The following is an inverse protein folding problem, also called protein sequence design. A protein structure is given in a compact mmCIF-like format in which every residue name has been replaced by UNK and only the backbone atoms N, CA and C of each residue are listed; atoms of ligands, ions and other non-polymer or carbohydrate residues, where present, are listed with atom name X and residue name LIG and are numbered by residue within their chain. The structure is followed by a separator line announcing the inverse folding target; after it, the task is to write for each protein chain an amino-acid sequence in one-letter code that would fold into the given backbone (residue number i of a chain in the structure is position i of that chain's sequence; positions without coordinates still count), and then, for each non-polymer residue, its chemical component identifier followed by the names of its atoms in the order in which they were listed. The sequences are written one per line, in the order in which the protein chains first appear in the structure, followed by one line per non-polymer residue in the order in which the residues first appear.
data_IF_899210980337
#
_entry.id   IF_899210980337
#
_cell.length_a   1.000
_cell.length_b   1.000
_cell.length_c   1.000
_cell.angle_alpha   90.00
_cell.angle_beta   90.00
_cell.angle_gamma   90.00
#
_symmetry.space_group_name_H-M   'P 1'
#
loop_
_entity.id
_entity.type
_entity.pdbx_description
1 polymer ?
#
# COMPACT_ATOMS: atom_id res chain seq x y z
N UNK A 1 6.63 -20.11 -78.72
CA UNK A 1 7.23 -18.67 -77.77
C UNK A 1 6.65 -18.87 -76.59
N UNK A 2 7.53 -19.28 -75.88
CA UNK A 2 8.04 -20.44 -74.44
C UNK A 2 8.38 -19.30 -73.56
N UNK A 3 6.87 -19.68 -72.28
CA UNK A 3 7.16 -18.44 -71.19
C UNK A 3 7.76 -19.28 -69.74
N UNK A 4 8.91 -19.19 -69.20
CA UNK A 4 9.49 -19.95 -67.99
C UNK A 4 8.53 -18.91 -67.05
N UNK A 5 8.04 -20.02 -66.17
CA UNK A 5 7.85 -19.22 -64.43
C UNK A 5 9.23 -20.06 -63.76
N UNK A 6 9.50 -19.09 -63.34
CA UNK A 6 10.71 -18.95 -62.10
C UNK A 6 10.05 -19.00 -61.05
N UNK A 7 10.33 -19.82 -60.14
CA UNK A 7 9.65 -19.99 -58.35
C UNK A 7 10.85 -19.02 -57.81
N UNK A 8 10.59 -17.88 -57.32
CA UNK A 8 11.52 -17.73 -56.45
C UNK A 8 11.00 -17.81 -54.89
N UNK A 9 11.11 -18.89 -54.20
CA UNK A 9 11.08 -18.76 -52.86
C UNK A 9 12.14 -18.30 -51.97
N UNK A 10 11.98 -16.99 -51.60
CA UNK A 10 13.06 -16.17 -50.67
C UNK A 10 12.60 -16.12 -49.23
N UNK A 11 13.11 -17.30 -48.19
CA UNK A 11 12.76 -17.65 -47.19
C UNK A 11 13.05 -16.48 -46.58
N UNK A 12 11.53 -16.66 -45.40
CA UNK A 12 11.63 -15.08 -44.63
C UNK A 12 12.12 -15.77 -43.41
N UNK A 13 13.65 -16.23 -43.38
CA UNK A 13 14.48 -15.87 -41.83
C UNK A 13 13.59 -14.88 -41.02
N UNK A 14 12.61 -15.27 -39.94
CA UNK A 14 12.00 -14.44 -38.99
C UNK A 14 13.02 -14.67 -37.30
N UNK A 15 14.33 -13.50 -37.84
CA UNK A 15 15.23 -13.51 -36.41
C UNK A 15 14.29 -13.22 -35.38
N UNK A 16 13.42 -13.79 -34.67
CA UNK A 16 12.82 -13.02 -33.48
C UNK A 16 14.11 -13.05 -32.43
N UNK A 17 14.91 -12.03 -32.56
CA UNK A 17 15.46 -11.11 -31.37
C UNK A 17 14.46 -11.65 -30.02
N UNK A 18 15.09 -12.23 -29.28
CA UNK A 18 14.50 -12.65 -28.13
C UNK A 18 14.86 -11.79 -27.22
N UNK A 19 13.95 -10.53 -27.07
CA UNK A 19 14.33 -9.60 -26.50
C UNK A 19 14.32 -9.95 -24.76
N UNK A 20 15.86 -10.22 -23.69
CA UNK A 20 15.83 -10.61 -22.54
C UNK A 20 14.30 -10.06 -22.04
N UNK A 21 13.93 -11.23 -21.48
CA UNK A 21 12.69 -10.67 -20.41
C UNK A 21 13.58 -10.43 -18.95
N UNK A 22 13.46 -8.96 -19.08
CA UNK A 22 13.56 -8.38 -17.49
C UNK A 22 12.92 -8.73 -16.42
N UNK A 23 13.20 -10.41 -15.98
CA UNK A 23 12.63 -10.65 -15.38
C UNK A 23 12.97 -9.84 -14.09
N UNK A 24 12.56 -9.12 -12.89
CA UNK A 24 12.34 -8.47 -12.24
C UNK A 24 13.14 -9.17 -11.01
N UNK A 25 14.48 -9.36 -10.93
CA UNK A 25 15.67 -10.06 -10.26
C UNK A 25 15.10 -9.42 -8.68
N UNK A 26 14.71 -9.58 -8.35
CA UNK A 26 13.92 -9.10 -6.33
C UNK A 26 15.26 -9.78 -5.95
N UNK A 27 16.51 -9.30 -5.71
CA UNK A 27 17.32 -9.54 -4.60
C UNK A 27 16.95 -9.85 -3.23
N UNK A 28 16.26 -11.69 -3.04
CA UNK A 28 15.88 -12.24 -1.71
C UNK A 28 16.21 -11.38 -0.43
N UNK A 29 15.61 -10.48 0.05
CA UNK A 29 16.52 -9.62 1.23
C UNK A 29 16.42 -11.26 1.91
N UNK A 30 17.02 -10.62 3.32
CA UNK A 30 16.82 -11.32 4.62
C UNK A 30 15.65 -11.47 5.01
N UNK A 31 14.66 -12.41 4.95
CA UNK A 31 13.29 -12.51 5.35
C UNK A 31 12.95 -13.20 6.82
N UNK A 32 13.12 -12.88 7.71
CA UNK A 32 13.27 -13.28 9.29
C UNK A 32 12.98 -11.74 9.91
N UNK A 33 13.13 -10.63 10.11
CA UNK A 33 13.34 -9.72 10.59
C UNK A 33 12.00 -9.97 11.85
N UNK A 34 12.91 -9.23 13.08
CA UNK A 34 11.26 -8.96 13.86
C UNK A 34 10.60 -7.36 13.53
N UNK A 35 9.61 -6.99 13.43
CA UNK A 35 9.41 -5.73 13.50
C UNK A 35 9.61 -4.99 14.04
N UNK A 36 10.15 -3.57 13.90
CA UNK A 36 10.90 -2.79 14.96
C UNK A 36 9.99 -1.42 14.83
N UNK A 37 9.68 -1.05 15.85
CA UNK A 37 9.01 0.44 16.07
C UNK A 37 9.80 1.57 16.50
N UNK A 38 9.61 2.86 16.52
CA UNK A 38 10.24 4.15 16.92
C UNK A 38 9.47 4.56 17.92
N UNK A 39 9.91 5.73 18.07
CA UNK A 39 9.11 6.36 19.48
C UNK A 39 8.44 7.91 18.73
N UNK A 40 8.23 7.60 17.58
CA UNK A 40 7.26 8.14 16.53
C UNK A 40 6.16 7.08 15.92
N UNK A 41 6.06 5.73 16.39
CA UNK A 41 5.16 4.76 16.13
C UNK A 41 5.19 4.44 14.37
N UNK A 42 6.29 4.83 13.84
CA UNK A 42 7.07 4.57 13.12
C UNK A 42 6.96 3.31 12.73
N UNK A 43 6.99 2.05 11.77
CA UNK A 43 7.55 0.70 11.83
C UNK A 43 8.08 0.73 10.41
N UNK A 44 8.74 -1.28 10.72
CA UNK A 44 9.70 -1.48 9.51
C UNK A 44 9.75 -3.00 9.72
N UNK A 45 9.68 -3.77 8.83
CA UNK A 45 9.39 -5.47 8.90
C UNK A 45 8.35 -6.13 9.26
N UNK A 46 7.09 -5.46 9.06
CA UNK A 46 5.72 -5.94 9.48
C UNK A 46 5.58 -6.64 8.11
N UNK A 47 4.93 -7.82 8.45
CA UNK A 47 4.57 -9.37 7.99
C UNK A 47 4.68 -9.85 7.39
N UNK A 48 4.76 -11.46 6.86
CA UNK A 48 5.19 -12.28 6.62
C UNK A 48 6.24 -12.41 5.93
N UNK A 49 7.05 -11.50 5.09
CA UNK A 49 7.59 -11.07 4.29
C UNK A 49 8.92 -10.11 4.39
N UNK A 50 8.52 -9.13 5.83
CA UNK A 50 9.27 -8.31 6.70
C UNK A 50 9.27 -7.06 5.26
N UNK A 51 8.28 -7.00 4.30
CA UNK A 51 7.84 -5.73 3.39
C UNK A 51 7.24 -4.48 3.93
N UNK A 52 6.53 -4.69 5.14
CA UNK A 52 5.37 -4.05 6.05
C UNK A 52 6.54 -2.85 6.33
N UNK A 53 5.84 -1.46 6.24
CA UNK A 53 6.24 -0.47 6.96
C UNK A 53 5.28 0.71 7.26
N UNK A 54 5.44 1.36 8.06
CA UNK A 54 4.47 2.59 8.52
C UNK A 54 5.62 4.38 8.56
N UNK A 55 5.17 4.73 7.78
CA UNK A 55 5.63 5.91 8.65
C UNK A 55 4.98 6.74 10.00
N UNK A 56 5.62 7.33 10.88
CA UNK A 56 5.43 8.70 12.12
C UNK A 56 3.51 8.55 12.09
N UNK A 57 3.16 8.17 13.15
CA UNK A 57 1.98 8.64 13.71
C UNK A 57 1.69 9.96 13.34
N UNK A 58 0.81 10.39 12.85
CA UNK A 58 0.71 12.14 13.05
C UNK A 58 -1.08 12.28 13.48
N UNK A 59 -0.98 13.12 14.46
CA UNK A 59 -2.43 13.31 15.05
C UNK A 59 -2.81 14.42 13.83
N UNK A 60 -4.05 13.94 13.88
CA UNK A 60 -5.12 14.82 12.86
C UNK A 60 -6.03 15.69 13.78
N UNK A 61 -6.00 15.71 14.77
CA UNK A 61 -6.87 16.36 16.28
C UNK A 61 -8.39 15.44 16.17
N UNK A 62 -9.16 16.28 17.22
CA UNK A 62 -10.04 15.47 17.48
C UNK A 62 -10.13 13.85 17.99
N UNK A 63 -9.20 13.63 18.73
CA UNK A 63 -9.01 11.85 18.67
C UNK A 63 -8.41 11.32 17.52
N UNK A 64 -8.56 11.81 16.07
CA UNK A 64 -8.12 11.00 15.23
C UNK A 64 -6.61 10.97 14.87
N UNK A 65 -6.02 9.61 14.69
CA UNK A 65 -4.89 8.87 14.34
C UNK A 65 -4.45 8.72 13.17
N UNK A 66 -3.44 9.94 11.94
CA UNK A 66 -3.36 9.21 10.52
C UNK A 66 -1.98 7.71 10.62
N UNK A 67 -1.98 6.65 9.87
CA UNK A 67 -0.66 6.41 9.61
C UNK A 67 -0.01 5.97 8.00
N UNK A 68 0.32 6.46 7.50
CA UNK A 68 0.62 6.07 5.69
C UNK A 68 1.63 4.61 6.08
N UNK A 69 0.53 3.46 5.55
CA UNK A 69 1.18 2.46 5.59
C UNK A 69 1.92 2.28 3.82
N UNK A 70 3.27 1.33 3.39
CA UNK A 70 3.11 1.06 2.61
C UNK A 70 3.61 -0.97 2.97
N UNK A 71 3.52 -1.76 1.67
CA UNK A 71 3.03 -3.16 1.36
C UNK A 71 3.82 -3.11 -0.04
N UNK A 72 4.41 -4.44 -0.14
CA UNK A 72 5.17 -4.71 -1.38
C UNK A 72 4.47 -4.12 -2.50
N UNK A 73 2.99 -4.59 -2.63
CA UNK A 73 2.06 -4.07 -3.74
C UNK A 73 0.81 -3.26 -3.15
N UNK A 74 1.24 -2.65 -1.93
CA UNK A 74 -0.36 -1.56 -1.39
C UNK A 74 0.78 -0.82 -0.41
N UNK A 75 0.05 0.71 -1.16
CA UNK A 75 0.51 1.67 -0.32
C UNK A 75 -0.96 1.98 0.35
N UNK A 76 -1.49 2.37 1.83
CA UNK A 76 -2.32 2.83 2.36
C UNK A 76 -2.34 3.94 3.43
N UNK A 77 -3.91 4.64 3.61
CA UNK A 77 -3.24 5.64 4.84
C UNK A 77 -4.51 5.09 5.74
N UNK A 78 -3.73 4.41 7.16
CA UNK A 78 -4.67 4.18 8.33
C UNK A 78 -5.17 5.30 9.09
N UNK A 79 -5.90 5.43 9.52
CA UNK A 79 -6.63 6.44 10.27
C UNK A 79 -7.46 5.69 11.74
N UNK A 80 -7.27 6.49 12.28
CA UNK A 80 -7.69 5.84 13.98
C UNK A 80 -8.45 6.54 14.69
N UNK A 81 -9.77 6.38 15.11
CA UNK A 81 -10.15 6.83 16.24
C UNK A 81 -9.99 6.41 17.39
N UNK A 82 -9.04 7.21 18.43
CA UNK A 82 -8.36 7.05 19.47
C UNK A 82 -10.14 6.79 20.90
N UNK A 83 -10.80 7.60 20.66
CA UNK A 83 -12.05 7.93 21.09
C UNK A 83 -12.82 6.32 21.51
N UNK A 84 -12.47 6.24 20.23
CA UNK A 84 -14.33 4.98 19.55
C UNK A 84 -13.35 3.87 19.58
N UNK A 85 -11.95 3.77 19.77
CA UNK A 85 -11.15 2.74 19.16
C UNK A 85 -11.56 1.93 17.97
N UNK A 86 -11.93 2.85 17.03
CA UNK A 86 -12.19 2.06 15.60
C UNK A 86 -11.07 3.00 14.56
N UNK A 87 -10.92 1.71 13.60
CA UNK A 87 -10.27 2.13 12.76
C UNK A 87 -10.66 1.92 11.13
N UNK A 88 -9.89 2.75 10.25
CA UNK A 88 -9.65 1.87 8.75
C UNK A 88 -8.46 2.21 8.13
N UNK A 89 -8.62 1.46 6.87
CA UNK A 89 -7.68 1.74 6.19
C UNK A 89 -7.84 2.29 4.06
N UNK A 90 -7.43 3.12 3.72
CA UNK A 90 -7.83 3.68 2.66
C UNK A 90 -6.74 3.28 1.92
N UNK A 91 -6.42 3.00 0.85
CA UNK A 91 -5.86 1.62 0.02
C UNK A 91 -5.87 3.01 -0.93
N UNK A 92 -4.58 3.12 -1.74
CA UNK A 92 -3.76 3.59 -3.11
C UNK A 92 -4.61 3.58 -4.49
N UNK A 93 -5.18 3.88 -5.01
CA UNK A 93 -5.68 3.53 -6.51
C UNK A 93 -4.84 3.00 -6.95
N UNK A 94 -4.68 1.65 -7.66
CA UNK A 94 -3.95 1.21 -8.68
C UNK A 94 -3.99 2.43 -9.96
N UNK A 95 -2.79 2.53 -10.70
CA UNK A 95 -2.56 3.09 -11.89
C UNK A 95 -3.60 2.17 -13.27
N UNK A 96 -3.92 3.26 -14.14
CA UNK A 96 -4.56 2.53 -15.67
C UNK A 96 -3.88 1.46 -15.85
N UNK A 97 -4.55 0.41 -16.15
CA UNK A 97 -4.13 -0.85 -16.98
C UNK A 97 -2.51 -0.73 -18.05
N UNK A 98 -3.14 0.42 -18.51
CA UNK A 98 -1.82 0.53 -19.50
C UNK A 98 -0.54 1.31 -18.96
N UNK A 99 -0.32 1.74 -17.78
CA UNK A 99 0.54 2.14 -17.11
C UNK A 99 1.39 1.50 -16.08
N UNK A 100 0.87 -0.15 -15.95
CA UNK A 100 1.06 -0.63 -15.31
C UNK A 100 2.33 -1.65 -15.94
N UNK A 101 3.53 -1.56 -15.00
CA UNK A 101 4.73 -2.13 -15.55
C UNK A 101 4.20 -4.03 -15.10
N UNK A 102 4.78 -5.25 -15.50
CA UNK A 102 4.59 -6.90 -15.69
C UNK A 102 5.13 -7.00 -14.06
N UNK A 103 5.43 -5.76 -12.70
CA UNK A 103 5.49 -6.40 -11.73
C UNK A 103 4.53 -5.27 -10.42
N UNK A 104 3.34 -5.12 -11.43
CA UNK A 104 2.37 -4.56 -10.53
C UNK A 104 2.67 -3.40 -10.02
N UNK A 105 2.80 -1.77 -10.55
CA UNK A 105 2.50 -0.92 -9.32
C UNK A 105 1.84 -0.23 -9.06
N UNK A 106 1.31 0.23 -7.73
CA UNK A 106 0.47 0.86 -6.95
C UNK A 106 1.27 2.13 -6.49
N UNK A 107 0.88 3.51 -6.77
CA UNK A 107 0.95 4.74 -6.82
C UNK A 107 0.73 4.64 -5.28
N UNK A 108 1.97 5.61 -4.68
CA UNK A 108 2.37 5.90 -3.30
C UNK A 108 0.67 6.18 -2.74
N UNK A 109 0.39 6.12 -1.33
CA UNK A 109 -1.08 6.56 -0.70
C UNK A 109 -1.09 8.11 -1.31
N UNK A 110 0.33 8.88 -0.64
CA UNK A 110 1.02 10.12 -0.93
C UNK A 110 0.61 10.98 -1.68
N UNK A 111 0.57 10.42 -3.38
CA UNK A 111 0.04 10.83 -4.23
C UNK A 111 -1.76 10.66 -4.45
N UNK A 112 -2.45 10.73 -3.86
CA UNK A 112 -2.95 10.78 -3.28
C UNK A 112 -4.39 11.73 -2.07
N UNK A 113 -2.84 12.23 -1.50
CA UNK A 113 -3.12 13.26 -0.46
C UNK A 113 -2.81 14.39 -0.89
N UNK A 114 -3.48 15.49 -0.41
CA UNK A 114 -3.18 16.96 -0.66
C UNK A 114 -1.82 17.77 -0.82
N UNK A 115 -1.48 18.74 -1.54
CA UNK A 115 -2.18 19.14 -2.41
C UNK A 115 -2.37 18.71 -3.87
N UNK A 116 -2.09 17.69 -4.03
CA UNK A 116 -2.67 17.31 -5.20
C UNK A 116 -3.54 16.00 -5.70
N UNK A 117 -4.02 15.62 -4.41
CA UNK A 117 -4.49 14.57 -4.31
C UNK A 117 -6.21 14.72 -3.32
N UNK A 118 -6.97 14.31 -3.76
CA UNK A 118 -8.42 14.48 -3.58
C UNK A 118 -8.69 14.43 -1.78
N UNK A 119 -7.47 12.99 -1.37
CA UNK A 119 -7.68 12.60 0.24
C UNK A 119 -7.34 13.46 1.32
N UNK A 120 -8.14 14.23 1.64
CA UNK A 120 -7.61 15.02 2.81
C UNK A 120 -8.06 14.00 3.90
N UNK A 121 -7.34 13.67 4.81
CA UNK A 121 -7.23 13.39 6.17
C UNK A 121 -7.53 14.13 7.37
N UNK A 122 -6.60 15.17 6.84
CA UNK A 122 -6.98 16.24 7.95
C UNK A 122 -8.38 16.51 8.23
N UNK A 123 -8.91 16.80 7.04
CA UNK A 123 -10.50 17.56 6.98
C UNK A 123 -11.55 16.57 7.51
N UNK A 124 -11.13 15.47 7.98
CA UNK A 124 -12.08 13.97 8.07
C UNK A 124 -12.41 13.87 9.79
N UNK A 125 -13.28 14.34 10.49
CA UNK A 125 -13.89 15.05 11.56
C UNK A 125 -14.06 12.85 12.42
N UNK A 126 -14.04 12.08 11.26
CA UNK A 126 -14.25 10.49 12.00
C UNK A 126 -14.17 9.39 10.96
N UNK A 127 -13.84 8.48 11.33
CA UNK A 127 -13.41 7.28 10.73
C UNK A 127 -14.23 6.12 9.75
N UNK A 128 -15.74 6.75 10.14
CA UNK A 128 -16.95 6.57 9.03
C UNK A 128 -17.22 7.51 7.93
N UNK A 129 -16.90 9.18 8.47
CA UNK A 129 -16.73 9.77 7.41
C UNK A 129 -15.78 9.75 6.41
N UNK A 130 -14.41 9.10 6.35
CA UNK A 130 -13.72 8.32 5.76
C UNK A 130 -13.85 7.96 4.79
N UNK A 131 -14.56 6.26 5.06
CA UNK A 131 -15.06 5.31 4.23
C UNK A 131 -15.73 5.61 3.67
N UNK A 132 -17.09 6.64 4.00
CA UNK A 132 -18.17 7.23 3.07
C UNK A 132 -17.23 7.65 2.37
N UNK A 133 -16.62 8.81 1.94
CA UNK A 133 -15.17 9.80 1.56
C UNK A 133 -14.57 9.13 0.28
N UNK A 134 -13.79 7.57 1.08
CA UNK A 134 -13.38 7.06 0.14
C UNK A 134 -14.13 6.40 -0.83
N UNK A 135 -15.49 5.42 -0.39
CA UNK A 135 -16.03 5.02 -1.42
C UNK A 135 -16.91 5.89 -2.38
N UNK A 136 -16.94 7.02 -2.03
CA UNK A 136 -17.75 7.72 -2.74
C UNK A 136 -16.21 8.38 -4.38
N UNK A 137 -15.35 8.49 -3.17
CA UNK A 137 -14.23 8.90 -4.54
C UNK A 137 -13.43 7.73 -5.37
N UNK A 138 -14.07 6.04 -4.82
CA UNK A 138 -13.96 5.03 -5.71
C UNK A 138 -12.17 4.55 -4.91
N UNK A 139 -12.40 4.82 -3.70
CA UNK A 139 -10.82 4.52 -2.69
C UNK A 139 -11.43 2.92 -2.53
N UNK A 140 -10.38 1.82 -2.36
CA UNK A 140 -10.61 0.68 -1.63
C UNK A 140 -10.40 1.03 -0.36
N UNK A 141 -11.50 0.61 0.70
CA UNK A 141 -11.30 0.27 2.12
C UNK A 141 -11.00 -1.06 2.80
N UNK A 142 -10.33 -0.76 4.20
CA UNK A 142 -10.09 -2.07 5.26
C UNK A 142 -10.88 -1.58 6.26
N UNK A 143 -12.34 -2.24 6.72
CA UNK A 143 -13.22 -1.88 8.35
C UNK A 143 -12.08 -1.38 9.37
N UNK A 144 -10.86 -2.60 9.53
CA UNK A 144 -9.99 -2.40 10.94
C UNK A 144 -9.21 -2.64 10.41
N UNK A 145 -8.06 -1.72 10.92
CA UNK A 145 -6.50 -2.13 10.59
C UNK A 145 -5.84 -3.29 11.27
N UNK A 146 -6.08 -3.49 12.27
CA UNK A 146 -6.08 -4.54 12.75
C UNK A 146 -6.06 -6.01 11.86
N UNK A 147 -6.96 -5.55 11.19
CA UNK A 147 -7.09 -6.85 10.06
C UNK A 147 -5.77 -7.24 9.13
N UNK A 148 -4.39 -6.64 8.73
CA UNK A 148 -3.23 -6.61 8.11
C UNK A 148 -2.56 -7.89 9.14
N UNK A 149 -3.16 -7.73 10.22
CA UNK A 149 -2.04 -8.55 11.60
C UNK A 149 -2.96 -10.01 11.80
N UNK A 150 -4.18 -10.11 11.48
CA UNK A 150 -5.11 -11.39 11.76
C UNK A 150 -4.24 -12.78 11.39
N UNK A 151 -3.65 -12.60 10.55
CA UNK A 151 -2.25 -13.95 9.87
C UNK A 151 -1.50 -13.94 9.83
N UNK A 152 -0.80 -12.82 10.39
CA UNK A 152 0.55 -12.59 10.92
C UNK A 152 1.21 -13.42 12.46
N UNK A 153 2.29 -13.87 12.63
CA UNK A 153 2.98 -14.20 13.45
C UNK A 153 3.26 -13.26 14.61
N UNK A 154 3.27 -12.88 15.78
CA UNK A 154 3.51 -12.35 16.48
C UNK A 154 4.59 -11.24 16.30
N UNK A 155 5.71 -12.19 15.52
CA UNK A 155 7.05 -10.82 15.80
C UNK A 155 6.87 -10.03 14.46
N UNK A 156 5.57 -10.54 13.69
CA UNK A 156 5.55 -9.97 11.97
C UNK A 156 4.23 -8.45 12.34
N UNK A 157 3.45 -8.45 13.54
CA UNK A 157 2.36 -8.02 13.61
C UNK A 157 2.76 -6.30 14.27
N UNK A 158 2.19 -5.34 13.40
CA UNK A 158 2.39 -4.19 13.92
C UNK A 158 1.29 -3.75 15.27
N UNK A 159 1.50 -2.39 16.05
CA UNK A 159 0.69 -2.35 16.74
C UNK A 159 -0.29 -0.54 16.09
N UNK A 160 -1.29 -0.97 15.41
CA UNK A 160 -2.21 -0.48 14.69
C UNK A 160 -2.81 1.32 15.49
N UNK A 161 -2.77 1.03 16.55
CA UNK A 161 -3.21 1.97 17.47
C UNK A 161 -2.35 2.40 18.33
N UNK A 162 -0.64 2.33 17.78
CA UNK A 162 0.56 2.75 18.75
C UNK A 162 0.42 4.72 18.40
N UNK A 163 -0.34 4.83 17.94
CA UNK A 163 -0.28 6.45 17.88
C UNK A 163 -1.36 7.30 18.92
N UNK A 164 -1.93 6.47 19.21
CA UNK A 164 -2.91 6.88 20.18
C UNK A 164 -2.64 6.61 21.59
N UNK A 165 -1.63 5.80 21.85
CA UNK A 165 -0.17 5.64 22.95
C UNK A 165 0.19 6.87 22.74
N UNK A 166 1.13 7.58 21.90
CA UNK A 166 1.42 8.49 21.42
C UNK A 166 1.08 9.67 21.96
N UNK A 167 -0.09 10.13 21.09
CA UNK A 167 -0.85 11.46 21.08
C UNK A 167 -1.88 11.39 22.27
N UNK A 168 -2.89 10.73 22.29
CA UNK A 168 -3.86 10.42 23.49
C UNK A 168 -3.76 9.30 24.62
N UNK A 169 -2.82 9.25 25.41
CA UNK A 169 -2.39 8.25 26.01
C UNK A 169 -3.37 7.63 27.10
N UNK A 170 -4.86 8.37 27.48
CA UNK A 170 -5.79 8.08 28.13
C UNK A 170 -6.91 7.11 27.88
N UNK A 171 -7.14 7.65 26.42
CA UNK A 171 -7.85 7.03 25.08
C UNK A 171 -8.48 5.39 25.24
N UNK A 172 -9.43 5.43 25.30
CA UNK A 172 -9.93 3.85 24.66
C UNK A 172 -9.22 3.22 23.99
N UNK A 173 -8.51 4.22 22.22
CA UNK A 173 -7.33 3.29 21.63
C UNK A 173 -6.24 3.18 22.01
N UNK A 174 -5.82 3.73 23.16
CA UNK A 174 -4.30 3.69 23.50
C UNK A 174 -4.70 2.20 24.59
N UNK A 175 -5.50 1.74 25.11
CA UNK A 175 -5.70 0.59 25.79
C UNK A 175 -5.59 -0.71 24.37
N UNK A 176 -5.79 -0.92 23.27
CA UNK A 176 -5.93 -1.57 22.45
C UNK A 176 -4.63 -2.28 22.36
#
# INVERSE_FOLDING_TARGET
MTVRLSFISCGLAALVGAVPALACSIAQPDWNKRVKHSDTCSFYYAGANDMGAGKDAVDQGNGLVSQELSFFFASGMAVVDCTSATSAIVWAKSPPQDEQTSCGETLPISAHLPPKGALDVSGIGSVAGLVQFAAANGFKTTADANDLNKNQRHKDRFDAFCGCKLHYPESAGAKK
#
